data_IF_731430243304
#
_entry.id   IF_731430243304
#
_cell.length_a   1.000
_cell.length_b   1.000
_cell.length_c   1.000
_cell.angle_alpha   90.00
_cell.angle_beta   90.00
_cell.angle_gamma   90.00
#
_symmetry.space_group_name_H-M   'P 1'
#
loop_
_entity.id
_entity.type
_entity.pdbx_description
1 polymer ?
#
# COMPACT_ATOMS: atom_id res chain seq x y z
N UNK A 1 -11.89 29.54 29.98
CA UNK A 1 -11.58 28.05 29.22
C UNK A 1 -12.02 27.92 27.64
N UNK A 2 -11.07 27.67 26.53
CA UNK A 2 -11.25 28.14 25.47
C UNK A 2 -12.54 27.13 24.91
N UNK A 3 -13.23 27.60 24.08
CA UNK A 3 -14.69 26.59 23.96
C UNK A 3 -14.07 25.73 22.57
N UNK A 4 -14.87 24.44 22.57
CA UNK A 4 -14.27 23.38 21.74
C UNK A 4 -13.92 24.20 20.24
N UNK A 5 -14.58 25.32 20.01
CA UNK A 5 -14.54 26.32 18.41
C UNK A 5 -13.05 26.27 18.42
N UNK A 6 -12.55 27.15 19.54
CA UNK A 6 -11.01 27.05 19.62
C UNK A 6 -10.15 26.00 19.79
N UNK A 7 -10.37 24.94 20.18
CA UNK A 7 -9.52 23.68 20.21
C UNK A 7 -9.38 22.65 18.67
N UNK A 8 -10.68 23.07 17.85
CA UNK A 8 -11.05 22.33 16.43
C UNK A 8 -11.10 23.83 15.62
N UNK A 9 -9.92 24.08 15.71
CA UNK A 9 -9.61 25.13 14.48
C UNK A 9 -9.07 24.04 13.66
N UNK A 10 -8.95 24.85 11.92
CA UNK A 10 -9.05 23.89 11.03
C UNK A 10 -7.16 23.84 10.75
N UNK A 11 -6.42 24.43 11.70
CA UNK A 11 -4.89 24.36 12.06
C UNK A 11 -4.43 23.95 12.80
N UNK A 12 -5.20 23.75 13.85
CA UNK A 12 -5.18 22.63 15.11
C UNK A 12 -5.01 21.23 14.68
N UNK A 13 -6.17 20.98 13.76
CA UNK A 13 -6.36 20.15 13.24
C UNK A 13 -5.33 19.42 12.34
N UNK A 14 -4.75 20.17 11.80
CA UNK A 14 -3.86 19.93 10.73
C UNK A 14 -2.47 20.05 11.54
N UNK A 15 -2.12 20.13 12.33
CA UNK A 15 -1.01 20.28 13.56
C UNK A 15 -0.98 19.02 13.61
N UNK A 16 -2.25 18.69 14.34
CA UNK A 16 -2.00 17.55 15.07
C UNK A 16 -1.79 16.29 14.01
N UNK A 17 -2.80 16.41 12.94
CA UNK A 17 -2.76 15.05 12.17
C UNK A 17 -1.23 15.34 11.74
N UNK A 18 -0.57 16.42 11.30
CA UNK A 18 1.39 16.23 10.77
C UNK A 18 2.01 15.71 11.93
N UNK A 19 1.56 16.02 13.25
CA UNK A 19 2.62 15.84 13.97
C UNK A 19 2.62 14.49 14.89
N UNK A 20 1.49 13.64 14.45
CA UNK A 20 1.03 12.23 14.53
C UNK A 20 1.62 11.60 14.30
N UNK A 21 2.71 10.79 15.00
CA UNK A 21 3.58 9.88 14.60
C UNK A 21 2.40 8.38 14.52
N UNK A 22 1.95 7.77 13.56
CA UNK A 22 1.47 6.33 13.79
C UNK A 22 2.94 5.42 12.62
N UNK A 23 2.42 4.34 13.28
CA UNK A 23 2.97 3.11 13.04
C UNK A 23 3.02 3.42 11.05
N UNK A 24 4.21 2.73 10.18
CA UNK A 24 3.94 2.35 9.39
C UNK A 24 3.22 1.19 8.50
N UNK A 25 2.99 1.09 7.84
CA UNK A 25 2.66 0.10 6.68
C UNK A 25 3.91 -0.43 5.77
N UNK A 26 3.58 -1.86 5.69
CA UNK A 26 4.56 -2.13 4.43
C UNK A 26 4.71 -1.63 2.93
N UNK A 27 3.54 -1.40 2.68
CA UNK A 27 3.14 -0.10 1.45
C UNK A 27 3.81 0.68 1.29
N UNK A 28 3.90 1.71 2.74
CA UNK A 28 4.73 3.09 2.33
C UNK A 28 6.13 2.32 2.05
N UNK A 29 7.02 2.03 2.54
CA UNK A 29 8.44 1.27 2.03
C UNK A 29 8.24 1.04 0.51
N UNK A 30 7.53 0.09 -0.12
CA UNK A 30 7.18 -0.66 -1.26
C UNK A 30 6.98 0.26 -2.27
N UNK A 31 5.84 1.82 -1.45
CA UNK A 31 5.10 2.91 -2.53
C UNK A 31 5.53 3.99 -1.90
N UNK A 32 6.61 4.63 -1.45
CA UNK A 32 6.80 6.10 -0.84
C UNK A 32 5.43 7.28 -0.95
N UNK A 33 5.38 7.72 -0.18
CA UNK A 33 4.42 8.77 -0.63
C UNK A 33 4.87 10.08 -1.44
N UNK A 34 4.24 10.75 -2.70
CA UNK A 34 4.42 11.99 -3.42
C UNK A 34 3.48 12.65 -2.68
N UNK A 35 3.26 14.08 -2.77
CA UNK A 35 2.37 14.90 -2.63
C UNK A 35 2.33 15.53 -4.06
N UNK A 36 1.45 15.72 -5.09
CA UNK A 36 0.83 16.42 -6.34
C UNK A 36 -0.20 17.36 -6.60
N UNK A 37 0.48 18.73 -6.91
CA UNK A 37 -0.64 19.91 -7.52
C UNK A 37 -1.91 19.32 -8.34
N UNK A 38 -2.19 17.70 -8.53
CA UNK A 38 -3.25 17.52 -10.10
C UNK A 38 -3.54 16.21 -9.75
N UNK A 39 -5.12 16.38 -10.24
CA UNK A 39 -5.66 15.52 -9.66
C UNK A 39 -6.25 13.70 -10.59
N UNK A 40 -4.89 14.34 -12.03
CA UNK A 40 -4.44 13.02 -12.71
C UNK A 40 -2.99 12.74 -13.14
N UNK A 41 -2.67 11.46 -12.66
CA UNK A 41 -1.19 11.33 -13.22
C UNK A 41 -1.05 10.63 -14.15
N UNK A 42 0.52 10.79 -14.98
CA UNK A 42 0.51 9.69 -15.79
C UNK A 42 1.48 9.08 -15.53
N UNK A 43 1.17 7.47 -15.87
CA UNK A 43 1.59 6.00 -15.60
C UNK A 43 2.55 5.67 -16.69
N UNK A 44 3.56 5.06 -15.85
CA UNK A 44 4.41 4.02 -17.20
C UNK A 44 4.37 2.75 -16.85
N UNK A 45 4.16 1.87 -18.10
CA UNK A 45 4.05 1.10 -17.90
C UNK A 45 5.80 0.10 -18.15
N UNK A 46 6.01 -0.97 -17.91
CA UNK A 46 7.23 -1.27 -17.55
C UNK A 46 7.85 -1.36 -19.06
N UNK A 47 9.38 -0.80 -18.98
CA UNK A 47 10.79 -1.00 -19.99
C UNK A 47 10.65 -1.95 -19.81
N UNK A 48 11.31 -3.08 -20.10
CA UNK A 48 12.30 -4.10 -20.48
C UNK A 48 13.42 -2.97 -20.64
N UNK A 49 14.32 -3.77 -19.52
CA UNK A 49 15.90 -3.09 -18.70
C UNK A 49 17.16 -3.76 -19.74
N UNK A 50 16.41 -4.75 -20.76
CA UNK A 50 17.44 -5.97 -21.55
C UNK A 50 17.91 -4.99 -22.80
N UNK A 51 19.46 -5.03 -22.52
CA UNK A 51 19.85 -4.12 -23.87
C UNK A 51 19.98 -4.53 -24.85
N UNK A 52 19.58 -3.84 -25.86
CA UNK A 52 19.22 -4.37 -27.03
C UNK A 52 20.42 -4.23 -28.19
N UNK A 53 21.19 -5.22 -28.31
CA UNK A 53 22.68 -5.30 -29.45
C UNK A 53 22.28 -4.47 -30.16
N UNK A 54 23.53 -3.40 -31.15
CA UNK A 54 23.81 -3.00 -32.02
C UNK A 54 24.18 -3.42 -33.13
N UNK A 55 24.28 -3.91 -34.38
CA UNK A 55 24.61 -4.18 -35.65
C UNK A 55 25.85 -4.11 -35.68
N UNK A 56 26.70 -4.60 -36.37
CA UNK A 56 28.16 -4.52 -37.22
C UNK A 56 27.90 -4.14 -38.53
N UNK A 57 28.04 -2.94 -38.89
CA UNK A 57 28.16 -2.08 -39.76
C UNK A 57 29.52 -2.34 -41.26
N UNK A 58 29.55 -2.40 -42.06
CA UNK A 58 30.95 -2.31 -42.47
C UNK A 58 31.29 -1.10 -43.30
N UNK A 59 32.19 -0.32 -43.26
CA UNK A 59 32.85 1.06 -43.52
C UNK A 59 32.27 1.67 -44.83
N UNK A 60 31.89 2.63 -44.51
CA UNK A 60 31.34 3.62 -45.57
C UNK A 60 30.09 2.87 -45.98
N UNK A 61 28.98 2.63 -44.61
CA UNK A 61 27.39 2.18 -45.00
C UNK A 61 26.39 3.07 -43.50
N UNK A 62 25.39 3.53 -44.03
CA UNK A 62 24.52 4.26 -43.17
C UNK A 62 24.20 3.02 -41.57
N UNK A 63 24.15 3.91 -40.91
CA UNK A 63 23.50 3.48 -39.69
C UNK A 63 22.44 2.98 -39.62
N UNK A 64 21.95 1.86 -39.20
CA UNK A 64 20.46 1.37 -38.46
C UNK A 64 19.89 2.75 -37.62
N UNK A 65 18.39 2.74 -38.64
CA UNK A 65 17.58 3.57 -37.57
C UNK A 65 17.10 2.82 -36.53
N UNK A 66 17.37 2.70 -34.94
CA UNK A 66 16.99 1.89 -33.85
C UNK A 66 15.77 2.42 -33.53
N UNK A 67 14.92 1.54 -32.91
CA UNK A 67 13.32 1.91 -32.40
C UNK A 67 13.48 2.01 -31.37
N UNK A 68 13.11 3.08 -30.48
CA UNK A 68 12.38 3.72 -29.29
C UNK A 68 11.68 2.48 -28.83
N UNK A 69 12.02 1.77 -27.68
CA UNK A 69 11.05 1.24 -27.37
C UNK A 69 10.06 2.10 -26.19
N UNK A 70 8.72 1.96 -26.51
CA UNK A 70 8.12 2.97 -26.24
C UNK A 70 7.62 2.42 -24.65
N UNK A 71 7.83 2.98 -23.72
CA UNK A 71 6.82 2.59 -22.66
C UNK A 71 5.86 3.29 -22.59
N UNK A 72 4.58 2.54 -22.72
CA UNK A 72 3.15 3.08 -22.65
C UNK A 72 3.35 4.00 -21.61
N UNK A 73 2.67 4.99 -21.72
CA UNK A 73 1.88 6.19 -20.72
C UNK A 73 0.68 6.00 -20.98
N UNK A 74 0.00 6.18 -19.79
CA UNK A 74 -1.50 6.49 -19.36
C UNK A 74 -1.55 7.30 -18.64
N UNK A 75 -3.07 8.14 -18.28
CA UNK A 75 -2.98 8.70 -17.79
C UNK A 75 -4.40 8.07 -16.67
N UNK A 76 -4.37 8.33 -15.67
CA UNK A 76 -5.29 8.01 -14.29
C UNK A 76 -5.41 8.87 -13.63
N UNK A 77 -6.80 8.96 -13.21
CA UNK A 77 -7.29 9.66 -12.10
C UNK A 77 -7.30 9.16 -10.81
N UNK A 78 -6.58 10.19 -9.57
CA UNK A 78 -6.36 9.83 -8.77
C UNK A 78 -8.19 9.53 -8.15
N UNK A 79 -8.26 8.21 -6.61
CA UNK A 79 -8.92 7.84 -6.50
C UNK A 79 -9.58 8.88 -4.77
N UNK A 80 -10.33 9.70 -5.32
CA UNK A 80 -11.27 10.16 -3.97
C UNK A 80 -11.85 9.28 -2.87
N UNK A 81 -10.86 9.40 -1.76
CA UNK A 81 -11.51 8.38 -0.74
C UNK A 81 -11.58 9.35 0.81
N UNK A 82 -12.91 9.37 1.17
CA UNK A 82 -13.64 9.83 2.26
C UNK A 82 -14.39 9.14 3.34
N UNK A 83 -14.09 9.79 4.64
CA UNK A 83 -15.11 8.94 5.69
C UNK A 83 -15.43 10.30 6.94
N UNK A 84 -16.15 10.13 7.29
CA UNK A 84 -16.53 11.43 8.13
C UNK A 84 -17.98 10.66 9.60
N UNK A 85 -17.08 11.09 10.86
CA UNK A 85 -17.93 10.68 11.70
C UNK A 85 -19.19 11.98 12.08
N UNK A 86 -20.05 11.55 12.71
CA UNK A 86 -20.94 12.99 13.59
C UNK A 86 -20.92 13.02 14.80
N UNK A 87 -20.71 14.07 15.16
CA UNK A 87 -20.49 14.73 16.73
C UNK A 87 -22.67 15.06 17.18
N UNK A 88 -23.13 14.25 17.84
CA UNK A 88 -24.41 14.21 17.86
C UNK A 88 -24.48 15.71 18.81
N UNK A 89 -25.50 16.15 18.99
CA UNK A 89 -26.09 17.69 19.64
C UNK A 89 -25.98 16.92 21.42
N UNK A 90 -26.19 15.84 21.48
CA UNK A 90 -25.95 15.53 23.02
C UNK A 90 -24.63 15.85 23.66
N UNK A 91 -23.72 15.22 22.95
CA UNK A 91 -22.29 15.39 22.99
C UNK A 91 -21.99 17.06 22.78
N UNK A 92 -22.51 18.02 21.81
CA UNK A 92 -22.38 19.07 21.56
C UNK A 92 -22.48 20.07 22.77
N UNK A 93 -23.89 19.74 23.44
CA UNK A 93 -24.39 20.44 24.67
C UNK A 93 -23.67 20.06 25.75
N UNK A 94 -22.71 18.69 25.86
CA UNK A 94 -21.74 18.16 26.90
C UNK A 94 -20.79 19.11 27.15
N UNK A 95 -20.05 19.49 25.94
CA UNK A 95 -18.72 19.79 25.61
C UNK A 95 -18.92 21.36 26.04
N UNK A 96 -20.17 21.85 25.70
CA UNK A 96 -20.55 23.13 26.27
C UNK A 96 -20.65 23.86 27.59
N UNK A 97 -21.15 22.71 28.18
CA UNK A 97 -21.22 22.15 29.48
C UNK A 97 -20.80 21.56 30.52
N UNK A 98 -19.44 21.01 30.35
CA UNK A 98 -18.84 20.04 31.22
C UNK A 98 -19.16 20.31 32.74
N UNK A 99 -19.71 18.90 33.65
CA UNK A 99 -19.69 19.09 34.72
C UNK A 99 -18.56 19.15 35.50
N UNK A 100 -17.27 18.77 34.85
CA UNK A 100 -16.01 19.11 35.73
C UNK A 100 -15.00 19.07 34.69
N UNK A 101 -13.64 19.81 35.04
CA UNK A 101 -12.46 19.67 34.06
C UNK A 101 -12.05 17.98 33.65
N UNK A 102 -12.41 17.09 34.39
CA UNK A 102 -12.15 16.12 33.62
C UNK A 102 -12.79 14.91 32.68
N UNK A 103 -13.99 15.55 32.61
CA UNK A 103 -15.29 15.25 31.76
C UNK A 103 -15.14 16.21 30.76
N UNK A 104 -14.42 17.10 30.65
CA UNK A 104 -13.77 17.85 29.04
C UNK A 104 -12.80 16.98 28.37
N UNK A 105 -11.63 17.14 29.76
CA UNK A 105 -10.46 16.49 29.14
C UNK A 105 -10.95 14.99 28.93
N UNK A 106 -11.76 14.43 28.92
CA UNK A 106 -11.94 13.02 28.35
C UNK A 106 -12.86 13.43 26.83
N UNK A 107 -13.78 14.14 27.17
CA UNK A 107 -14.71 14.62 25.72
C UNK A 107 -13.68 15.00 24.80
N UNK A 108 -12.64 15.78 25.10
CA UNK A 108 -11.90 16.44 24.22
C UNK A 108 -10.52 15.28 23.56
N UNK A 109 -10.21 14.60 24.50
CA UNK A 109 -9.38 13.05 23.87
C UNK A 109 -9.97 12.13 23.31
N UNK A 110 -11.69 12.18 23.19
CA UNK A 110 -12.78 11.15 22.27
C UNK A 110 -12.75 11.75 20.97
N UNK A 111 -12.62 13.29 21.12
CA UNK A 111 -12.41 13.66 19.45
C UNK A 111 -11.29 13.79 18.62
N UNK A 112 -10.30 13.92 19.47
CA UNK A 112 -8.71 13.54 18.85
C UNK A 112 -8.65 11.82 18.54
N UNK A 113 -9.46 10.84 19.44
CA UNK A 113 -9.44 9.83 19.15
C UNK A 113 -9.91 9.43 17.54
N UNK A 114 -11.00 10.47 17.48
CA UNK A 114 -12.00 9.95 16.48
C UNK A 114 -11.74 10.52 15.04
N UNK A 115 -10.33 11.47 15.24
CA UNK A 115 -9.79 12.17 13.96
C UNK A 115 -8.51 11.08 13.62
N UNK A 116 -8.01 10.73 14.98
CA UNK A 116 -6.87 9.30 14.52
C UNK A 116 -7.97 8.73 14.00
N UNK A 117 -8.83 7.75 14.49
CA UNK A 117 -9.30 6.86 13.52
C UNK A 117 -10.05 6.70 12.08
N UNK A 118 -10.40 8.24 11.65
CA UNK A 118 -10.35 8.63 10.40
C UNK A 118 -9.49 8.54 9.19
N UNK A 119 -8.38 9.32 9.90
CA UNK A 119 -6.85 9.13 9.44
C UNK A 119 -6.53 7.93 9.14
N UNK A 120 -6.18 6.85 9.81
CA UNK A 120 -5.89 5.55 10.12
C UNK A 120 -7.12 5.20 9.39
N UNK A 121 -8.42 5.38 8.66
CA UNK A 121 -9.07 4.60 7.91
C UNK A 121 -8.87 5.03 6.32
N UNK A 122 -8.58 6.38 6.43
CA UNK A 122 -7.66 6.47 5.10
C UNK A 122 -6.59 6.35 4.70
N UNK A 123 -5.64 6.26 5.51
CA UNK A 123 -4.43 5.20 5.02
C UNK A 123 -4.23 3.85 5.28
N UNK A 124 -5.26 3.12 5.84
CA UNK A 124 -6.29 1.59 5.81
C UNK A 124 -5.90 1.57 4.08
N UNK A 125 -7.55 2.55 3.69
CA UNK A 125 -7.46 2.10 1.96
C UNK A 125 -6.41 2.32 0.87
N UNK A 126 -5.65 3.03 1.57
CA UNK A 126 -4.24 3.71 0.47
C UNK A 126 -3.56 2.18 0.90
N UNK A 127 -3.23 1.57 1.90
CA UNK A 127 -2.75 0.16 2.08
C UNK A 127 -3.36 -0.61 1.39
N UNK A 128 -4.78 -1.03 1.30
CA UNK A 128 -5.48 -1.94 0.46
C UNK A 128 -5.04 -1.77 -0.83
N UNK A 129 -5.32 -0.86 -1.69
CA UNK A 129 -4.78 -0.56 -2.60
C UNK A 129 -3.19 -0.78 -3.35
N UNK A 130 -2.29 -0.20 -2.45
CA UNK A 130 -1.10 -0.69 -2.46
C UNK A 130 -0.31 -2.67 -2.45
N UNK A 131 -1.57 -2.93 -1.70
CA UNK A 131 -1.09 -4.34 -1.43
C UNK A 131 -1.83 -5.28 -2.34
N UNK A 132 -3.54 -4.62 -3.29
CA UNK A 132 -3.73 -5.07 -3.95
C UNK A 132 -3.39 -5.03 -5.60
N UNK A 133 -2.29 -3.71 -5.71
CA UNK A 133 -1.54 -3.77 -6.71
C UNK A 133 -0.32 -4.62 -6.92
N UNK A 134 0.44 -5.32 -5.77
CA UNK A 134 1.16 -5.71 -5.42
C UNK A 134 0.98 -6.88 -5.70
N UNK A 135 -0.11 -7.40 -5.08
CA UNK A 135 -0.23 -9.39 -5.30
C UNK A 135 -1.28 -9.53 -6.96
N UNK A 136 -1.22 -8.33 -7.59
CA UNK A 136 -2.23 -9.48 -8.26
C UNK A 136 -1.94 -7.95 -9.75
N UNK A 137 -1.28 -7.05 -9.92
CA UNK A 137 -0.65 -5.99 -10.88
C UNK A 137 -2.17 -5.33 -11.02
N UNK A 138 -3.25 -5.21 -10.36
CA UNK A 138 -4.16 -4.24 -10.74
C UNK A 138 -4.82 -3.68 -9.65
N UNK A 139 -5.53 -2.79 -10.12
CA UNK A 139 -6.36 -1.81 -8.76
C UNK A 139 -7.83 -2.14 -9.22
N UNK A 140 -8.87 -3.36 -8.45
CA UNK A 140 -10.63 -2.44 -8.88
C UNK A 140 -11.26 -1.78 -7.87
N UNK A 141 -11.32 -0.37 -8.17
CA UNK A 141 -12.85 0.19 -7.23
C UNK A 141 -13.94 0.04 -8.00
N UNK A 142 -14.84 -0.47 -6.87
CA UNK A 142 -16.13 -1.24 -7.09
C UNK A 142 -17.06 -0.58 -5.91
N UNK A 143 -17.02 1.38 -5.18
CA UNK A 143 -17.76 1.08 -4.66
C UNK A 143 -18.48 2.81 -4.45
N UNK A 144 -19.40 2.70 -3.69
CA UNK A 144 -20.04 3.95 -3.91
C UNK A 144 -20.49 4.32 -5.20
N UNK A 145 -21.07 3.27 -6.57
CA UNK A 145 -21.07 4.07 -7.65
C UNK A 145 -19.74 4.59 -8.37
N UNK A 146 -18.70 4.14 -7.69
CA UNK A 146 -17.74 4.87 -8.69
C UNK A 146 -17.32 3.22 -9.40
N UNK A 147 -16.97 2.60 -10.51
CA UNK A 147 -16.31 1.54 -10.85
C UNK A 147 -14.98 1.73 -11.95
N UNK A 148 -13.88 1.62 -11.49
CA UNK A 148 -12.67 2.06 -12.17
C UNK A 148 -11.72 0.67 -12.09
N UNK A 149 -10.66 0.39 -12.91
CA UNK A 149 -9.73 -1.15 -13.19
C UNK A 149 -8.23 -0.41 -13.69
N UNK A 150 -7.86 -0.17 -12.69
CA UNK A 150 -6.56 0.34 -13.28
C UNK A 150 -5.62 -1.12 -13.03
N UNK A 151 -5.18 -1.57 -14.53
CA UNK A 151 -4.01 -2.38 -14.98
C UNK A 151 -2.88 -2.01 -15.04
N UNK A 152 -1.89 -2.58 -14.36
CA UNK A 152 -0.45 -1.74 -14.26
C UNK A 152 0.60 -3.00 -15.46
N UNK A 153 -0.10 -3.76 -15.96
CA UNK A 153 0.91 -4.70 -16.90
C UNK A 153 1.48 -5.93 -16.55
N UNK A 154 0.99 -6.01 -15.13
CA UNK A 154 1.77 -7.61 -14.94
C UNK A 154 1.80 -8.42 -15.78
N UNK A 155 2.55 -8.96 -16.62
CA UNK A 155 2.40 -10.26 -17.33
C UNK A 155 2.03 -11.33 -16.80
N UNK A 156 1.30 -12.03 -17.74
CA UNK A 156 0.57 -13.37 -17.06
C UNK A 156 1.67 -14.24 -16.65
N UNK A 157 2.89 -14.74 -17.38
CA UNK A 157 3.72 -15.11 -17.26
C UNK A 157 4.21 -15.26 -15.56
N UNK A 158 4.22 -13.85 -15.22
CA UNK A 158 5.33 -13.81 -14.13
C UNK A 158 3.58 -14.23 -12.60
N UNK A 159 2.81 -14.75 -12.83
CA UNK A 159 1.37 -15.09 -12.15
C UNK A 159 1.42 -17.09 -12.39
N UNK A 160 1.36 -17.63 -11.25
CA UNK A 160 1.38 -18.90 -10.81
C UNK A 160 0.77 -19.31 -10.00
N UNK A 161 0.96 -20.48 -9.84
CA UNK A 161 0.07 -21.38 -8.74
C UNK A 161 0.77 -22.73 -7.69
N UNK A 162 1.06 -22.88 -6.80
CA UNK A 162 1.94 -23.51 -6.68
C UNK A 162 1.36 -24.76 -5.62
N UNK A 163 1.81 -25.92 -5.32
CA UNK A 163 1.20 -26.45 -3.84
C UNK A 163 2.09 -27.07 -2.86
N UNK A 164 2.85 -25.85 -2.32
CA UNK A 164 3.65 -25.94 -1.18
C UNK A 164 3.04 -26.79 0.52
N UNK A 165 1.72 -26.55 0.63
CA UNK A 165 1.73 -26.95 1.65
C UNK A 165 0.57 -28.55 1.71
N UNK A 166 1.48 -29.07 0.57
CA UNK A 166 1.33 -30.77 0.27
C UNK A 166 2.51 -31.65 0.72
N UNK A 167 2.50 -32.24 1.29
CA UNK A 167 4.66 -33.14 1.26
C UNK A 167 4.89 -34.01 0.19
N UNK A 168 4.70 -33.07 -0.91
CA UNK A 168 5.25 -33.45 -2.33
C UNK A 168 5.89 -32.01 -2.65
N UNK A 169 6.24 -30.80 -2.12
CA UNK A 169 6.37 -29.59 -2.31
C UNK A 169 7.52 -29.63 -2.84
N UNK A 170 8.37 -29.25 -4.02
CA UNK A 170 9.26 -28.24 -4.75
C UNK A 170 9.75 -26.78 -4.50
N UNK A 171 9.30 -26.49 -3.80
CA UNK A 171 9.76 -25.20 -2.81
C UNK A 171 10.80 -24.23 -3.61
N UNK A 172 12.48 -24.47 -3.02
CA UNK A 172 13.33 -24.65 -3.65
C UNK A 172 13.42 -24.27 -5.02
N UNK A 173 13.13 -25.73 -5.93
CA UNK A 173 12.77 -25.26 -7.68
C UNK A 173 12.20 -24.80 -7.84
N UNK A 174 10.79 -24.48 -7.40
CA UNK A 174 9.64 -23.58 -7.79
C UNK A 174 10.48 -22.20 -7.70
N UNK A 175 11.46 -22.21 -6.98
CA UNK A 175 11.67 -20.25 -6.29
C UNK A 175 12.77 -19.73 -7.57
N UNK A 176 13.32 -20.76 -7.84
CA UNK A 176 14.78 -20.80 -8.95
C UNK A 176 13.69 -20.87 -9.97
N UNK A 177 12.99 -21.48 -10.38
CA UNK A 177 12.28 -21.21 -11.33
C UNK A 177 11.54 -19.90 -11.54
N UNK A 178 11.18 -19.21 -10.45
CA UNK A 178 10.18 -17.84 -10.53
C UNK A 178 11.06 -17.32 -11.09
N UNK A 179 12.65 -17.22 -10.19
CA UNK A 179 13.64 -16.09 -10.15
C UNK A 179 13.98 -16.14 -11.95
N UNK A 180 14.28 -17.82 -12.61
CA UNK A 180 14.68 -17.77 -13.53
C UNK A 180 13.71 -16.53 -14.89
N UNK A 181 12.62 -16.69 -14.51
CA UNK A 181 11.37 -16.11 -15.35
C UNK A 181 11.39 -14.98 -15.33
N UNK A 182 11.77 -14.37 -13.94
CA UNK A 182 12.10 -12.92 -13.88
C UNK A 182 12.93 -12.60 -15.07
N UNK A 183 14.45 -12.86 -14.56
CA UNK A 183 15.66 -12.67 -15.03
C UNK A 183 15.63 -12.75 -16.35
N UNK A 184 14.92 -13.82 -17.32
CA UNK A 184 14.84 -13.49 -18.88
C UNK A 184 14.08 -13.11 -19.28
N UNK A 185 13.21 -12.09 -18.85
CA UNK A 185 11.68 -11.60 -19.20
C UNK A 185 12.80 -9.92 -18.88
N UNK A 186 12.76 -9.53 -17.82
CA UNK A 186 13.56 -7.95 -17.24
C UNK A 186 15.01 -8.15 -17.25
N UNK A 187 15.61 -9.07 -16.87
CA UNK A 187 16.95 -8.27 -16.42
C UNK A 187 17.40 -8.73 -15.46
N UNK A 188 16.64 -8.48 -14.25
CA UNK A 188 16.10 -8.34 -13.02
C UNK A 188 16.02 -9.56 -11.76
N UNK A 189 17.44 -9.50 -11.39
CA UNK A 189 17.30 -10.42 -9.99
C UNK A 189 16.11 -10.08 -8.54
N UNK A 190 15.07 -10.82 -8.32
CA UNK A 190 14.56 -10.77 -7.17
C UNK A 190 15.26 -11.03 -6.07
N UNK A 191 15.48 -9.92 -4.96
CA UNK A 191 16.31 -10.29 -3.90
C UNK A 191 15.71 -10.51 -2.45
N UNK A 192 13.84 -10.03 -2.46
CA UNK A 192 13.42 -10.16 -1.44
C UNK A 192 11.84 -10.93 -1.82
N UNK A 193 11.44 -11.56 -1.21
CA UNK A 193 10.14 -12.13 -0.94
C UNK A 193 9.01 -11.68 -0.07
N UNK A 194 8.00 -11.42 -0.28
CA UNK A 194 6.59 -11.40 0.86
C UNK A 194 5.81 -11.74 1.16
N UNK A 195 5.36 -12.80 2.27
CA UNK A 195 4.27 -13.88 2.39
C UNK A 195 3.80 -13.63 3.38
N UNK A 196 2.54 -14.40 3.78
CA UNK A 196 1.79 -14.54 5.07
C UNK A 196 2.81 -15.64 6.01
N UNK A 197 2.68 -16.15 7.28
CA UNK A 197 2.65 -16.38 7.93
C UNK A 197 2.78 -18.16 7.97
N UNK A 198 1.45 -18.60 7.33
CA UNK A 198 1.33 -19.39 6.88
C UNK A 198 1.98 -19.93 5.89
N UNK A 199 2.09 -19.49 4.85
CA UNK A 199 3.12 -20.16 3.84
C UNK A 199 4.89 -20.14 4.20
N UNK A 200 4.82 -19.35 5.02
CA UNK A 200 6.49 -18.84 5.75
C UNK A 200 6.52 -20.50 6.69
N UNK A 201 5.60 -20.91 7.70
CA UNK A 201 5.82 -21.92 8.61
C UNK A 201 5.54 -23.24 7.96
N UNK A 202 4.99 -23.22 6.33
CA UNK A 202 5.17 -24.34 5.16
C UNK A 202 6.56 -24.66 5.10
N UNK A 203 6.97 -23.33 4.64
CA UNK A 203 8.51 -23.45 4.21
C UNK A 203 9.59 -23.93 4.98
N UNK A 204 9.60 -23.22 6.11
CA UNK A 204 10.01 -23.90 7.03
C UNK A 204 10.10 -25.26 8.15
N UNK A 205 9.00 -25.65 7.29
CA UNK A 205 8.56 -27.25 7.65
C UNK A 205 9.14 -28.31 6.79
N UNK A 206 9.33 -27.79 5.84
CA UNK A 206 9.26 -28.67 4.68
C UNK A 206 11.01 -29.09 4.67
N UNK A 207 11.00 -30.59 4.63
CA UNK A 207 12.01 -31.82 4.63
C UNK A 207 13.04 -31.32 3.97
N UNK A 208 12.76 -31.04 2.74
CA UNK A 208 14.04 -30.96 1.38
C UNK A 208 15.30 -29.90 2.22
N UNK A 209 14.05 -28.61 2.24
CA UNK A 209 14.98 -27.39 2.84
C UNK A 209 15.45 -27.68 4.09
N UNK A 210 14.78 -28.30 5.31
CA UNK A 210 15.93 -28.65 6.34
C UNK A 210 16.97 -29.99 6.45
N UNK A 211 16.54 -30.29 5.30
CA UNK A 211 17.93 -31.47 4.46
C UNK A 211 18.80 -30.68 4.04
N UNK A 212 18.78 -29.47 3.14
CA UNK A 212 19.61 -29.18 2.42
C UNK A 212 20.58 -28.14 3.45
N UNK A 213 19.71 -27.49 4.50
CA UNK A 213 20.83 -26.48 5.85
C UNK A 213 21.31 -27.50 6.44
N UNK A 214 20.55 -28.55 6.92
CA UNK A 214 21.31 -29.21 8.70
C UNK A 214 21.64 -30.50 7.75
N UNK A 215 21.65 -31.52 6.91
CA UNK A 215 21.63 -32.51 6.43
C UNK A 215 20.39 -33.41 6.95
N UNK A 216 20.45 -34.39 5.80
CA UNK A 216 19.92 -34.99 5.98
C UNK A 216 19.29 -35.86 7.62
N UNK A 217 18.35 -36.39 7.66
CA UNK A 217 17.37 -36.77 9.01
C UNK A 217 17.63 -35.83 10.53
N UNK A 218 18.15 -34.52 9.79
CA UNK A 218 18.10 -33.42 11.32
C UNK A 218 16.59 -33.10 12.21
N UNK A 219 16.21 -33.45 12.80
CA UNK A 219 15.38 -32.72 14.09
C UNK A 219 15.16 -31.29 13.99
N UNK A 220 16.30 -30.84 14.13
CA UNK A 220 16.61 -29.18 14.43
C UNK A 220 15.57 -28.48 13.31
N UNK A 221 14.81 -28.02 14.24
CA UNK A 221 13.46 -27.04 13.70
C UNK A 221 14.72 -25.76 13.10
N UNK A 222 14.28 -25.06 11.80
CA UNK A 222 14.51 -24.31 11.02
C UNK A 222 13.98 -22.83 11.41
N UNK A 223 14.92 -21.75 11.69
CA UNK A 223 14.58 -20.02 11.89
C UNK A 223 14.44 -19.66 11.08
N UNK A 224 13.76 -18.28 10.67
CA UNK A 224 13.32 -17.83 9.63
C UNK A 224 15.00 -16.75 9.46
N UNK A 225 15.69 -16.32 10.31
CA UNK A 225 17.18 -16.18 9.90
C UNK A 225 18.06 -16.90 9.09
N UNK A 226 17.96 -18.32 9.83
CA UNK A 226 18.67 -19.38 9.25
C UNK A 226 18.06 -19.81 7.28
N UNK A 227 17.00 -19.60 7.46
CA UNK A 227 16.32 -19.72 5.90
C UNK A 227 16.51 -18.71 5.04
N UNK A 228 16.70 -17.53 5.69
CA UNK A 228 17.35 -16.24 4.82
C UNK A 228 18.24 -16.22 4.41
N UNK A 229 19.29 -17.00 5.79
CA UNK A 229 21.00 -17.36 5.59
C UNK A 229 21.25 -17.90 4.63
N UNK A 230 20.08 -19.40 4.30
CA UNK A 230 20.61 -20.21 3.30
C UNK A 230 19.97 -19.59 2.00
N UNK A 231 18.88 -18.87 2.01
CA UNK A 231 18.37 -18.39 0.78
C UNK A 231 19.53 -17.31 -0.11
N UNK A 232 19.83 -16.51 0.74
CA UNK A 232 20.51 -15.43 0.15
C UNK A 232 22.03 -16.62 -0.10
N UNK A 233 22.74 -17.53 0.40
CA UNK A 233 23.92 -18.01 -0.22
C UNK A 233 23.47 -18.69 -1.77
N UNK A 234 22.12 -19.16 -1.85
CA UNK A 234 21.83 -19.55 -3.03
C UNK A 234 21.23 -18.70 -4.32
N UNK A 235 21.56 -17.46 -4.05
CA UNK A 235 20.85 -16.28 -4.33
C UNK A 235 19.60 -16.23 -5.07
N UNK A 236 19.00 -16.59 -3.81
CA UNK A 236 17.39 -16.83 -4.02
C UNK A 236 17.05 -15.27 -2.91
N UNK A 237 15.50 -14.84 -3.48
CA UNK A 237 15.07 -14.24 -2.38
C UNK A 237 15.04 -14.49 -0.83
N UNK A 238 14.91 -13.24 0.09
CA UNK A 238 14.81 -13.47 1.41
C UNK A 238 13.34 -13.34 1.53
N UNK A 239 12.65 -13.61 2.60
CA UNK A 239 11.74 -13.73 3.13
C UNK A 239 11.41 -12.85 4.16
N UNK A 240 10.23 -12.18 4.02
CA UNK A 240 9.42 -10.94 5.01
C UNK A 240 8.22 -11.79 4.90
N UNK A 241 7.84 -11.03 6.59
CA UNK A 241 5.97 -11.55 6.67
C UNK A 241 5.12 -10.51 6.61
N UNK A 242 4.36 -10.17 5.79
CA UNK A 242 3.21 -9.41 6.17
C UNK A 242 1.68 -9.92 6.34
N UNK A 243 1.36 -9.25 7.55
CA UNK A 243 0.33 -10.39 8.25
C UNK A 243 -0.28 -9.37 8.60
N UNK A 244 -0.87 -8.17 8.61
CA UNK A 244 -1.22 -7.38 9.16
C UNK A 244 -2.58 -7.90 8.42
N UNK A 245 -4.12 -6.94 9.40
CA UNK A 245 -5.36 -6.95 9.13
C UNK A 245 -5.67 -5.97 9.09
N UNK A 246 -7.35 -5.37 8.92
CA UNK A 246 -7.90 -4.22 8.55
C UNK A 246 -9.65 -5.06 9.28
N UNK A 247 -10.47 -4.20 9.22
CA UNK A 247 -11.49 -4.33 9.25
C UNK A 247 -12.17 -3.70 8.31
N UNK A 248 -13.37 -4.34 7.28
CA UNK A 248 -14.20 -3.41 6.88
C UNK A 248 -15.63 -3.83 7.51
N UNK A 249 -16.41 -2.78 7.28
CA UNK A 249 -17.92 -2.73 7.60
C UNK A 249 -18.90 -2.50 6.49
N UNK A 250 -19.53 -3.63 6.49
CA UNK A 250 -21.01 -4.04 5.88
C UNK A 250 -21.43 -3.16 6.05
N UNK A 251 -22.77 -2.84 4.98
CA UNK A 251 -24.05 -1.89 5.42
C UNK A 251 -25.17 -2.28 6.19
N UNK A 252 -24.60 -3.60 7.13
CA UNK A 252 -25.37 -3.64 8.28
C UNK A 252 -25.00 -3.28 9.34
N UNK A 253 -23.50 -2.31 8.95
CA UNK A 253 -22.89 -1.71 10.73
C UNK A 253 -21.56 -3.39 11.20
N UNK A 254 -22.08 -4.59 10.62
CA UNK A 254 -20.86 -5.34 11.11
C UNK A 254 -19.45 -5.33 10.57
N UNK A 255 -18.60 -5.63 11.37
CA UNK A 255 -17.15 -5.91 11.20
C UNK A 255 -16.79 -6.53 10.68
N UNK A 256 -15.70 -7.30 9.53
CA UNK A 256 -15.34 -7.87 8.98
C UNK A 256 -13.72 -7.95 8.58
N UNK A 257 -12.88 -8.94 9.30
CA UNK A 257 -11.72 -8.70 9.76
C UNK A 257 -10.97 -9.02 8.10
N UNK A 258 -10.11 -8.49 7.23
CA UNK A 258 -9.50 -8.71 6.32
C UNK A 258 -7.93 -8.81 6.28
N UNK A 259 -7.00 -9.17 5.57
CA UNK A 259 -5.72 -9.09 5.47
C UNK A 259 -5.34 -8.21 4.47
N UNK A 260 -4.24 -6.88 4.68
CA UNK A 260 -3.95 -6.68 3.69
C UNK A 260 -3.34 -7.58 2.01
N UNK A 261 -2.47 -8.62 2.62
CA UNK A 261 -1.99 -9.35 1.62
C UNK A 261 -2.41 -10.82 1.32
N UNK A 262 -3.12 -11.14 0.94
CA UNK A 262 -3.82 -12.59 0.76
C UNK A 262 -2.97 -13.40 1.34
N UNK A 263 -3.83 -14.21 2.19
CA UNK A 263 -3.00 -15.29 2.84
C UNK A 263 -2.35 -16.33 2.22
N UNK A 264 -2.28 -17.04 0.84
CA UNK A 264 -2.39 -18.11 -0.30
C UNK A 264 -1.13 -16.81 -0.83
N UNK A 265 -0.50 -15.91 -0.96
CA UNK A 265 0.36 -14.91 -1.74
C UNK A 265 1.83 -15.04 -1.32
N UNK A 266 2.62 -14.94 -2.21
CA UNK A 266 3.70 -15.47 -2.59
C UNK A 266 4.42 -14.66 -3.24
N UNK A 267 5.35 -13.58 -3.20
CA UNK A 267 5.49 -12.29 -3.91
C UNK A 267 7.01 -12.26 -3.83
N UNK A 268 7.73 -12.29 -4.80
CA UNK A 268 9.06 -11.86 -5.36
C UNK A 268 9.60 -10.59 -6.08
N UNK A 269 10.44 -10.03 -5.67
CA UNK A 269 10.17 -8.26 -5.55
C UNK A 269 11.67 -8.11 -6.26
N UNK A 270 12.22 -6.78 -6.96
CA UNK A 270 13.87 -6.51 -6.41
C UNK A 270 13.96 -5.25 -5.71
N UNK A 271 14.99 -4.95 -5.15
CA UNK A 271 15.05 -4.39 -4.01
C UNK A 271 14.90 -2.77 -4.40
N UNK A 272 14.55 -1.65 -3.49
CA UNK A 272 14.10 -0.80 -3.63
C UNK A 272 12.93 -0.56 -3.20
N UNK A 273 11.56 0.85 -4.13
CA UNK A 273 10.72 0.35 -4.10
C UNK A 273 10.09 0.02 -5.24
N UNK A 274 8.75 -0.16 -5.13
CA UNK A 274 7.89 -0.54 -6.14
C UNK A 274 7.56 0.40 -7.10
N UNK A 275 7.14 1.87 -6.74
CA UNK A 275 6.22 2.78 -7.24
C UNK A 275 6.43 3.80 -6.04
N UNK A 276 5.08 4.81 -6.29
CA UNK A 276 5.28 6.13 -5.54
C UNK A 276 3.50 6.16 -5.46
N UNK A 277 3.18 6.29 -4.18
CA UNK A 277 1.85 6.25 -3.97
C UNK A 277 1.41 8.02 -3.96
N UNK A 278 0.96 8.62 -5.14
CA UNK A 278 0.60 9.92 -5.30
C UNK A 278 -0.43 10.35 -4.90
N UNK A 279 -0.57 11.48 -3.84
CA UNK A 279 -1.29 12.35 -3.05
C UNK A 279 -1.93 13.32 -4.08
N UNK A 280 -2.70 13.58 -4.32
CA UNK A 280 -3.19 14.74 -5.57
C UNK A 280 -3.92 15.86 -4.39
N UNK A 281 -4.89 16.75 -4.90
CA UNK A 281 -5.31 18.19 -4.07
C UNK A 281 -7.05 17.68 -3.83
N UNK A 282 -7.37 17.90 -2.71
CA UNK A 282 -8.72 17.85 -2.59
C UNK A 282 -9.44 19.48 -2.44
N UNK A 283 -10.93 18.72 -3.43
CA UNK A 283 -11.65 20.54 -2.72
C UNK A 283 -11.69 20.96 -1.79
N UNK A 284 -11.92 20.13 -0.68
CA UNK A 284 -11.61 20.93 0.88
C UNK A 284 -10.22 21.28 1.54
N UNK A 285 -9.04 21.01 0.56
CA UNK A 285 -7.95 21.32 0.40
C UNK A 285 -7.42 23.14 0.18
N UNK A 286 -7.89 23.26 -1.12
CA UNK A 286 -8.49 24.70 -2.29
C UNK A 286 -9.65 25.67 -1.34
N UNK A 287 -10.97 24.96 -0.05
CA UNK A 287 -11.26 25.86 0.28
C UNK A 287 -10.90 25.86 2.28
N UNK A 288 -9.92 24.83 2.55
CA UNK A 288 -8.81 25.90 3.63
C UNK A 288 -8.25 26.49 3.12
N UNK A 289 -7.65 26.67 2.34
CA UNK A 289 -6.96 27.44 1.77
C UNK A 289 -7.19 28.62 1.19
N UNK A 290 -8.85 28.85 1.06
CA UNK A 290 -9.31 30.02 1.15
C UNK A 290 -10.17 30.75 2.09
N UNK A 291 -9.85 30.14 3.16
CA UNK A 291 -10.53 30.86 4.06
C UNK A 291 -9.97 30.66 5.52
N UNK A 292 -8.79 30.54 5.07
CA UNK A 292 -7.57 30.31 6.43
C UNK A 292 -6.17 30.29 6.19
N UNK A 293 -5.35 31.21 7.10
CA UNK A 293 -3.74 31.46 6.09
C UNK A 293 -3.23 30.37 6.53
N UNK A 294 -3.69 29.07 6.26
CA UNK A 294 -2.72 27.96 6.01
C UNK A 294 -2.08 27.81 4.16
N UNK A 295 -0.82 27.76 5.07
CA UNK A 295 0.05 27.53 3.45
C UNK A 295 0.06 25.69 2.57
N UNK A 296 0.03 25.77 1.69
CA UNK A 296 0.09 24.28 0.90
C UNK A 296 0.96 23.58 1.31
N UNK A 297 2.44 23.97 2.01
CA UNK A 297 3.20 23.08 2.51
C UNK A 297 3.04 22.49 3.56
N UNK A 298 2.00 23.82 4.60
CA UNK A 298 1.49 23.07 6.27
C UNK A 298 0.63 21.93 5.96
N UNK A 299 -0.21 21.70 4.86
CA UNK A 299 -1.43 20.79 4.51
C UNK A 299 -1.17 19.43 4.40
N UNK A 300 -0.73 18.67 4.98
CA UNK A 300 -0.44 17.17 5.37
C UNK A 300 -0.95 16.21 3.56
N UNK A 301 -0.75 15.13 3.40
CA UNK A 301 -1.55 14.63 2.53
C UNK A 301 -3.34 13.62 2.61
N UNK A 302 -3.02 13.66 3.94
CA UNK A 302 -4.92 13.41 4.69
C UNK A 302 -5.09 15.07 5.16
N UNK A 303 -6.28 15.20 4.11
CA UNK A 303 -6.74 16.99 4.90
C UNK A 303 -7.50 16.07 5.93
N UNK A 304 -7.80 16.50 6.79
CA UNK A 304 -9.13 16.65 8.48
C UNK A 304 -9.48 18.10 8.05
N UNK A 305 -11.04 17.91 8.30
CA UNK A 305 -11.81 19.23 8.21
C UNK A 305 -13.27 19.09 8.82
N UNK A 306 -13.37 19.75 9.47
CA UNK A 306 -14.81 19.83 10.63
C UNK A 306 -15.56 20.93 9.68
N UNK A 307 -17.10 20.90 10.25
CA UNK A 307 -18.27 21.48 9.20
C UNK A 307 -19.39 21.12 10.37
N UNK A 308 -20.31 21.87 9.94
CA UNK A 308 -21.60 22.35 11.21
C UNK A 308 -22.47 22.38 10.26
N UNK A 309 -23.71 21.57 10.48
CA UNK A 309 -24.94 21.44 9.84
C UNK A 309 -25.67 22.27 10.64
N UNK A 310 -26.74 22.33 10.27
CA UNK A 310 -28.36 23.63 11.13
C UNK A 310 -29.51 22.61 11.47
N UNK A 311 -29.85 21.35 10.60
CA UNK A 311 -31.16 20.75 10.50
C UNK A 311 -30.59 19.39 10.25
N UNK A 312 -30.44 18.07 10.60
CA UNK A 312 -30.52 18.11 12.34
C UNK A 312 -28.88 19.11 12.88
N UNK A 313 -28.79 19.82 13.91
CA UNK A 313 -27.75 20.12 14.28
C UNK A 313 -26.71 19.25 14.65
N UNK A 314 -25.71 19.40 14.05
CA UNK A 314 -24.66 18.57 14.00
C UNK A 314 -23.04 19.18 13.55
N UNK A 315 -22.34 18.32 14.30
CA UNK A 315 -20.38 18.84 14.01
C UNK A 315 -20.22 17.60 13.40
N UNK A 316 -19.46 17.83 12.08
CA UNK A 316 -18.87 16.64 11.41
C UNK A 316 -17.48 16.87 11.42
N UNK A 317 -16.93 15.40 11.56
CA UNK A 317 -15.24 15.96 11.43
C UNK A 317 -15.01 14.55 9.84
N UNK A 318 -14.50 15.05 9.09
CA UNK A 318 -14.50 14.21 7.90
C UNK A 318 -13.17 14.37 8.02
N UNK A 319 -12.23 13.17 7.34
CA UNK A 319 -11.19 13.01 6.67
C UNK A 319 -11.31 12.83 5.38
N UNK A 320 -10.39 13.56 4.67
CA UNK A 320 -10.46 13.24 2.64
C UNK A 320 -8.84 13.23 2.65
N UNK A 321 -8.96 12.59 1.39
CA UNK A 321 -7.47 12.02 0.63
C UNK A 321 -7.81 12.01 -0.92
N UNK A 322 -7.57 12.41 -2.29
CA UNK A 322 -6.71 11.40 -3.08
C UNK A 322 -5.96 11.16 -3.55
N UNK A 323 -6.16 9.77 -4.03
CA UNK A 323 -4.75 8.82 -3.44
C UNK A 323 -4.76 7.84 -4.42
N UNK A 324 -3.48 7.47 -5.31
CA UNK A 324 -3.63 6.02 -6.31
C UNK A 324 -1.95 6.02 -6.31
N UNK A 325 -1.46 4.67 -5.69
CA UNK A 325 -0.23 4.02 -5.98
C UNK A 325 0.50 3.71 -7.44
N UNK A 326 1.06 4.50 -8.12
CA UNK A 326 1.83 3.91 -9.12
C UNK A 326 2.65 2.49 -8.95
N UNK A 327 2.49 2.26 -10.36
CA UNK A 327 3.45 0.56 -10.26
C UNK A 327 4.25 0.47 -11.73
N UNK A 328 5.30 1.34 -11.59
CA UNK A 328 5.75 0.69 -12.92
C UNK A 328 7.05 -0.29 -12.85
N UNK A 329 6.87 -0.76 -11.90
CA UNK A 329 7.84 -2.01 -12.20
C UNK A 329 7.30 -3.43 -11.85
N UNK A 330 5.88 -3.23 -12.18
CA UNK A 330 4.71 -4.49 -12.13
C UNK A 330 5.62 -5.76 -12.89
N UNK A 331 5.87 -5.62 -14.17
CA UNK A 331 7.11 -6.77 -15.08
C UNK A 331 8.12 -6.90 -14.05
N UNK A 332 8.53 -6.35 -12.86
CA UNK A 332 9.97 -7.28 -12.08
C UNK A 332 9.25 -7.69 -11.09
N UNK A 333 8.11 -8.13 -10.38
CA UNK A 333 7.63 -8.64 -9.99
C UNK A 333 6.71 -9.84 -10.17
N UNK A 334 7.16 -11.20 -9.24
CA UNK A 334 6.26 -12.60 -9.90
C UNK A 334 5.57 -12.87 -8.04
N UNK A 335 4.12 -13.21 -9.01
CA UNK A 335 3.26 -13.29 -7.84
C UNK A 335 2.87 -15.31 -7.84
N UNK A 336 2.85 -15.84 -6.90
CA UNK A 336 2.27 -16.62 -6.91
C UNK A 336 1.58 -17.56 -5.56
N UNK A 337 0.58 -17.98 -6.39
CA UNK A 337 -0.71 -18.40 -5.24
C UNK A 337 -0.43 -19.89 -5.03
N UNK A 338 -0.08 -19.56 -3.20
CA UNK A 338 0.01 -21.37 -2.52
C UNK A 338 -1.12 -22.14 -2.18
N UNK A 339 -1.09 -22.90 -2.45
CA UNK A 339 -2.30 -24.13 -2.52
C UNK A 339 -1.79 -25.07 -1.59
#
# INVERSE_FOLDING_TARGET
MPRVEELLTPRDLIDYTNERSQEPYMGEYLFPEDKKEALEIDMVKGASNLPVSAKVHAFDTEAEIGSREGAEVFTQDLALIKKKIKIPEKTIIALESPRNDREEEDMIKNIFRDVDNLVASVRTRVECMRMEALSTGKIVINENGVKASIDYGMPAEHKTSKTWLSGSATILEDMEQMVETIVDDTGFTPVRALTSKKNLSAILRDERIRAAVYGVNSSKLLTVAELNAFLAQQKLPQIAIYDKKYRVQDSKGKYTAKRFLPENAFIMMPEGKMGDTFYGVTAEELELRRNSDVEISEVGKIIVCQYNTIDPVAKWIKAVATALPSFPYADQVFVATIS
#
